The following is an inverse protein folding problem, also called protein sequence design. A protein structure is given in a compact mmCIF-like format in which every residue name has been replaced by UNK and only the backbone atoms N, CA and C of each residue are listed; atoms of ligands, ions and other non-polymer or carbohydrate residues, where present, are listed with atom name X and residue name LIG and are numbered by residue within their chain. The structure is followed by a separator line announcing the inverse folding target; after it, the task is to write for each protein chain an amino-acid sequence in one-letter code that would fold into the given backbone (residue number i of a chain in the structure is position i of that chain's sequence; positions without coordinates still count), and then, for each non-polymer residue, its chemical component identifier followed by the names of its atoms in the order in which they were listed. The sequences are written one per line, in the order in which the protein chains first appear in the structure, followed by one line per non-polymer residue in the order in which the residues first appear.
data_IF_891818232621
#
_entry.id   IF_891818232621
#
_cell.length_a   1.000
_cell.length_b   1.000
_cell.length_c   1.000
_cell.angle_alpha   90.00
_cell.angle_beta   90.00
_cell.angle_gamma   90.00
#
_symmetry.space_group_name_H-M   'P 1'
#
loop_
_entity.id
_entity.type
_entity.pdbx_description
1 polymer ?
#
# COMPACT_ATOMS: atom_id res chain seq x y z
N UNK A 1 -11.90 -1.31 18.98
CA UNK A 1 -11.63 -0.04 19.23
C UNK A 1 -12.41 1.11 18.41
N UNK A 2 -12.82 0.48 16.73
CA UNK A 2 -13.27 1.13 16.31
C UNK A 2 -14.56 1.46 16.54
N UNK A 3 -15.48 0.71 17.43
CA UNK A 3 -16.58 1.38 17.95
C UNK A 3 -16.77 2.52 19.39
N UNK A 4 -15.65 2.92 19.55
CA UNK A 4 -15.45 4.09 20.26
C UNK A 4 -15.92 5.27 20.04
N UNK A 5 -15.63 6.19 19.26
CA UNK A 5 -16.16 7.18 17.85
C UNK A 5 -17.38 7.20 17.93
N UNK A 6 -17.95 6.45 17.47
CA UNK A 6 -19.56 6.25 16.90
C UNK A 6 -20.41 6.28 18.28
N UNK A 7 -19.86 5.09 19.45
CA UNK A 7 -20.44 5.19 20.49
C UNK A 7 -20.64 6.65 21.30
N UNK A 8 -19.42 7.32 21.41
CA UNK A 8 -19.47 8.60 21.89
C UNK A 8 -20.42 9.49 21.03
N UNK A 9 -20.38 9.33 20.14
CA UNK A 9 -21.04 10.56 19.31
C UNK A 9 -22.71 10.18 19.40
N UNK A 10 -23.14 8.88 19.42
CA UNK A 10 -24.33 8.31 19.32
C UNK A 10 -25.25 8.80 21.01
N UNK A 11 -24.07 9.19 22.17
CA UNK A 11 -24.60 9.07 23.20
C UNK A 11 -24.43 10.85 24.36
N UNK A 12 -23.47 11.48 23.43
CA UNK A 12 -23.33 12.87 23.77
C UNK A 12 -23.15 13.28 22.99
N UNK A 13 -23.80 13.64 21.75
CA UNK A 13 -24.52 14.32 20.78
C UNK A 13 -25.49 14.75 20.34
N UNK A 14 -26.02 15.82 19.95
CA UNK A 14 -27.64 15.73 19.38
C UNK A 14 -27.66 14.86 18.87
N UNK A 15 -29.09 14.37 17.92
CA UNK A 15 -29.64 13.83 16.46
C UNK A 15 -29.08 13.46 15.47
N UNK A 16 -28.97 15.11 15.26
CA UNK A 16 -28.68 16.24 14.35
C UNK A 16 -27.45 16.12 13.78
N UNK A 17 -26.31 15.87 14.86
CA UNK A 17 -24.86 16.17 14.77
C UNK A 17 -24.40 14.42 14.67
N UNK A 18 -25.24 13.80 14.81
CA UNK A 18 -24.58 12.12 14.48
C UNK A 18 -25.22 11.95 12.77
N UNK A 19 -26.21 12.47 12.89
CA UNK A 19 -26.63 12.67 11.31
C UNK A 19 -25.68 13.13 10.30
N UNK A 20 -25.19 14.38 10.90
CA UNK A 20 -23.91 15.20 10.27
C UNK A 20 -22.90 14.83 10.10
N UNK A 21 -22.40 14.41 11.15
CA UNK A 21 -21.23 13.33 10.93
C UNK A 21 -21.16 12.14 10.14
N UNK A 22 -22.43 11.31 10.39
CA UNK A 22 -22.31 9.94 9.29
C UNK A 22 -22.13 10.62 8.00
N UNK A 23 -22.56 11.68 7.26
CA UNK A 23 -22.72 12.42 6.35
C UNK A 23 -21.51 12.57 5.60
N UNK A 24 -20.52 13.07 6.24
CA UNK A 24 -19.60 13.40 6.63
C UNK A 24 -18.52 12.07 5.98
N UNK A 25 -18.16 11.40 7.08
CA UNK A 25 -18.05 10.12 6.93
C UNK A 25 -17.63 9.59 4.96
N UNK A 26 -19.20 9.59 5.03
CA UNK A 26 -19.95 8.94 3.60
C UNK A 26 -19.23 9.55 2.70
N UNK A 27 -19.02 10.72 2.80
CA UNK A 27 -18.54 11.65 1.63
C UNK A 27 -17.14 11.62 1.73
N UNK A 28 -17.01 12.03 2.22
CA UNK A 28 -15.17 11.90 2.73
C UNK A 28 -14.81 10.16 1.95
N UNK A 29 -15.20 9.15 2.33
CA UNK A 29 -14.87 7.94 1.75
C UNK A 29 -15.04 7.66 0.64
N UNK A 30 -16.09 8.11 0.18
CA UNK A 30 -16.75 8.01 -1.68
C UNK A 30 -15.99 8.97 -2.13
N UNK A 31 -15.23 10.12 -1.44
CA UNK A 31 -14.53 10.97 -2.36
C UNK A 31 -12.57 10.25 -2.53
N UNK A 32 -12.35 9.06 -1.79
CA UNK A 32 -11.02 8.80 -1.29
C UNK A 32 -11.20 7.10 -2.06
N UNK A 33 -12.50 7.40 -1.95
CA UNK A 33 -12.46 5.60 -2.76
C UNK A 33 -12.85 5.67 -4.58
N UNK A 34 -13.67 7.03 -4.68
CA UNK A 34 -13.56 7.16 -6.08
C UNK A 34 -11.97 7.57 -6.88
N UNK A 35 -11.30 8.47 -6.38
CA UNK A 35 -10.21 8.82 -6.83
C UNK A 35 -8.89 7.41 -6.87
N UNK A 36 -9.07 6.60 -5.82
CA UNK A 36 -8.16 5.52 -5.92
C UNK A 36 -8.87 4.67 -6.77
N UNK A 37 -9.84 4.34 -7.42
CA UNK A 37 -10.30 3.41 -8.29
C UNK A 37 -10.28 3.78 -9.82
N UNK A 38 -10.49 5.20 -9.71
CA UNK A 38 -9.91 6.18 -10.90
C UNK A 38 -8.42 6.10 -11.07
N UNK A 39 -7.58 6.01 -10.40
CA UNK A 39 -6.20 5.75 -9.95
C UNK A 39 -5.78 4.32 -10.84
N UNK A 40 -6.89 3.84 -10.20
CA UNK A 40 -6.55 2.07 -10.70
C UNK A 40 -6.61 1.66 -11.82
N UNK A 41 -8.11 2.24 -12.51
CA UNK A 41 -8.43 2.54 -13.56
C UNK A 41 -7.47 3.17 -14.87
N UNK A 42 -7.01 3.61 -14.45
CA UNK A 42 -5.78 4.94 -15.37
C UNK A 42 -4.58 3.92 -15.82
N UNK A 43 -4.07 3.47 -14.90
CA UNK A 43 -3.18 2.48 -14.68
C UNK A 43 -2.85 1.61 -15.68
N UNK A 44 -3.81 1.08 -15.52
CA UNK A 44 -4.50 -0.36 -16.52
C UNK A 44 -4.39 0.22 -18.11
N UNK A 45 -5.37 1.47 -18.03
CA UNK A 45 -5.52 1.64 -19.50
C UNK A 45 -4.23 2.31 -20.22
N UNK A 46 -4.01 3.50 -19.05
CA UNK A 46 -2.73 3.97 -19.84
C UNK A 46 -1.32 3.35 -19.75
N UNK A 47 -1.18 2.80 -18.63
CA UNK A 47 0.18 1.83 -18.70
C UNK A 47 0.73 0.42 -18.76
N UNK A 48 -0.52 -0.24 -18.67
CA UNK A 48 -0.36 -1.57 -19.31
C UNK A 48 -1.27 -1.07 -20.63
N UNK A 49 -2.41 -0.92 -21.14
CA UNK A 49 -2.98 -0.93 -22.62
C UNK A 49 -2.37 0.05 -23.09
N UNK A 50 -1.77 1.25 -23.43
CA UNK A 50 -1.42 2.19 -23.86
C UNK A 50 -0.19 1.72 -23.96
N UNK A 51 1.03 1.41 -23.41
CA UNK A 51 2.07 1.00 -24.12
C UNK A 51 1.86 -0.61 -25.06
N UNK A 52 1.13 -1.26 -24.84
CA UNK A 52 1.28 -2.33 -25.57
C UNK A 52 0.53 -1.60 -27.05
N UNK A 53 -0.66 -1.19 -27.41
CA UNK A 53 -1.46 -0.39 -28.75
C UNK A 53 -1.81 0.78 -28.41
N UNK A 54 -0.53 1.77 -28.46
CA UNK A 54 -0.04 3.49 -28.74
C UNK A 54 -1.28 3.98 -29.65
N UNK A 55 -1.92 3.52 -30.34
CA UNK A 55 -2.61 3.91 -31.36
C UNK A 55 -4.22 3.94 -31.33
N UNK A 56 -5.00 3.85 -30.27
CA UNK A 56 -6.40 3.78 -30.52
C UNK A 56 -6.88 4.31 -29.07
N UNK A 57 -6.89 5.93 -29.11
CA UNK A 57 -7.04 6.63 -28.79
C UNK A 57 -8.86 6.35 -27.67
N UNK A 58 -9.53 5.86 -28.65
CA UNK A 58 -11.08 5.59 -28.68
C UNK A 58 -11.59 4.59 -27.59
N UNK A 59 -10.51 3.50 -28.23
CA UNK A 59 -10.72 2.10 -26.80
C UNK A 59 -9.59 2.43 -25.10
N UNK A 60 -9.06 3.38 -25.66
CA UNK A 60 -8.33 3.46 -24.33
C UNK A 60 -9.64 3.95 -23.34
N UNK A 61 -10.44 4.58 -23.77
CA UNK A 61 -11.43 5.29 -22.09
C UNK A 61 -12.34 4.18 -21.88
N UNK A 62 -12.38 2.71 -22.84
CA UNK A 62 -13.44 1.21 -22.64
C UNK A 62 -12.25 0.79 -21.69
N UNK A 63 -11.12 0.52 -22.05
CA UNK A 63 -10.26 -0.09 -21.13
C UNK A 63 -10.29 0.59 -19.59
N UNK A 64 -10.12 1.96 -19.35
CA UNK A 64 -9.65 2.68 -18.26
C UNK A 64 -11.03 2.27 -17.64
N UNK A 65 -12.36 2.20 -17.94
CA UNK A 65 -14.01 2.03 -17.25
C UNK A 65 -13.76 0.28 -16.77
N UNK A 66 -13.24 -0.75 -17.69
CA UNK A 66 -13.32 -1.82 -17.30
C UNK A 66 -12.17 -1.99 -16.42
N UNK A 67 -10.99 -1.39 -16.55
CA UNK A 67 -10.13 -1.95 -15.44
C UNK A 67 -11.16 -0.94 -14.03
N UNK A 68 -11.49 0.04 -14.22
CA UNK A 68 -12.38 0.93 -12.72
C UNK A 68 -13.16 -0.58 -11.91
N UNK A 69 -14.16 -1.06 -12.99
CA UNK A 69 -14.86 -2.42 -12.65
C UNK A 69 -14.20 -3.08 -12.16
N UNK A 70 -13.28 -3.82 -12.67
CA UNK A 70 -12.85 -4.95 -12.27
C UNK A 70 -11.87 -4.52 -11.00
N UNK A 71 -11.07 -3.22 -10.47
CA UNK A 71 -10.55 -3.32 -9.44
C UNK A 71 -11.26 -3.20 -8.20
N UNK A 72 -13.01 -2.35 -8.92
CA UNK A 72 -13.70 -2.47 -7.66
C UNK A 72 -14.64 -3.71 -7.35
N UNK A 73 -14.63 -4.40 -8.27
CA UNK A 73 -15.12 -6.04 -8.22
C UNK A 73 -14.04 -6.84 -7.37
N UNK A 74 -13.33 -6.78 -7.41
CA UNK A 74 -11.75 -7.88 -6.52
C UNK A 74 -11.53 -7.20 -5.36
N UNK A 75 -11.86 -5.19 -5.02
CA UNK A 75 -12.14 -4.95 -3.98
C UNK A 75 -13.49 -5.21 -2.72
N UNK A 76 -14.67 -5.21 -4.32
CA UNK A 76 -15.24 -5.87 -3.17
C UNK A 76 -15.41 -7.35 -2.66
N UNK A 77 -14.80 -8.28 -3.28
CA UNK A 77 -14.74 -9.46 -3.07
C UNK A 77 -13.79 -9.87 -1.62
N UNK A 78 -12.84 -8.81 -1.68
CA UNK A 78 -11.20 -8.70 -0.88
C UNK A 78 -12.35 -8.87 0.36
N UNK A 79 -12.85 -7.13 0.56
CA UNK A 79 -13.83 -6.47 1.12
C UNK A 79 -14.55 -7.64 2.28
N UNK A 80 -15.54 -8.39 1.47
CA UNK A 80 -16.33 -9.11 2.06
C UNK A 80 -15.32 -10.71 2.97
N UNK A 81 -14.09 -10.90 2.45
CA UNK A 81 -13.67 -11.91 2.87
C UNK A 81 -12.45 -11.36 4.29
N UNK A 82 -12.36 -9.92 4.69
CA UNK A 82 -11.81 -9.61 5.26
C UNK A 82 -12.46 -9.33 6.83
N UNK A 83 -12.05 -9.71 7.74
CA UNK A 83 -12.55 -9.33 8.75
C UNK A 83 -12.37 -7.83 9.53
N UNK A 84 -13.90 -7.08 9.84
CA UNK A 84 -13.70 -6.25 9.73
C UNK A 84 -12.62 -5.31 10.85
N UNK A 85 -12.25 -5.92 11.50
CA UNK A 85 -11.03 -5.27 12.62
C UNK A 85 -9.68 -5.11 11.95
N UNK A 86 -9.39 -5.13 10.48
CA UNK A 86 -8.17 -4.99 10.18
C UNK A 86 -8.27 -3.71 9.32
N UNK A 87 -9.63 -2.64 9.09
CA UNK A 87 -9.43 -1.48 8.21
C UNK A 87 -8.07 -0.66 8.61
N UNK A 88 -8.35 -0.15 10.04
CA UNK A 88 -7.12 0.78 10.41
C UNK A 88 -6.00 0.61 10.14
N UNK A 89 -5.46 -0.84 10.29
CA UNK A 89 -4.25 -1.32 10.04
C UNK A 89 -3.65 -2.06 8.67
N UNK A 90 -4.92 -2.49 8.13
CA UNK A 90 -4.74 -2.33 6.51
C UNK A 90 -4.37 -1.01 5.96
N UNK A 91 -5.08 -0.29 6.25
CA UNK A 91 -4.45 1.42 5.71
C UNK A 91 -2.72 1.85 6.07
N UNK A 92 -2.98 1.52 7.35
CA UNK A 92 -1.10 1.63 7.77
C UNK A 92 -0.28 0.53 7.38
N UNK A 93 -0.32 -0.41 7.10
CA UNK A 93 0.25 -1.69 6.31
C UNK A 93 0.68 -0.94 4.58
N UNK A 94 -0.65 -0.84 4.48
CA UNK A 94 -0.45 -0.01 2.70
C UNK A 94 0.59 1.20 2.99
N UNK A 95 -0.11 2.37 3.40
CA UNK A 95 1.14 3.89 3.85
C UNK A 95 2.32 3.42 3.97
N UNK A 96 2.70 1.98 4.49
CA UNK A 96 3.94 1.90 5.31
C UNK A 96 5.16 0.91 4.17
N UNK A 97 4.51 0.27 3.74
CA UNK A 97 4.77 -0.53 1.98
C UNK A 97 5.05 0.91 0.91
N UNK A 98 4.25 1.66 0.57
CA UNK A 98 4.24 2.82 -0.68
C UNK A 98 5.49 3.85 0.39
N UNK A 99 5.65 3.93 1.54
CA UNK A 99 6.62 5.09 1.88
C UNK A 99 7.71 4.31 1.56
N UNK A 100 7.76 3.00 2.34
CA UNK A 100 9.44 1.98 2.23
C UNK A 100 9.37 2.15 0.39
N UNK A 101 8.63 1.80 0.05
CA UNK A 101 9.52 1.50 -1.87
C UNK A 101 9.33 2.66 -2.90
N UNK A 102 8.45 3.46 -2.66
CA UNK A 102 7.87 5.05 -3.53
C UNK A 102 8.88 6.34 -2.88
N UNK A 103 9.02 6.59 -1.44
CA UNK A 103 9.99 7.72 -0.85
C UNK A 103 11.29 7.32 -1.59
N UNK A 104 12.11 6.96 -1.15
CA UNK A 104 13.60 6.67 -1.65
C UNK A 104 13.81 7.03 -3.51
N UNK A 105 13.05 6.23 -3.71
CA UNK A 105 12.93 6.43 -5.30
C UNK A 105 12.43 7.55 -6.28
N UNK A 106 11.24 8.28 -5.80
CA UNK A 106 11.14 9.35 -5.51
C UNK A 106 11.99 10.67 -4.84
N UNK A 107 12.56 11.03 -3.97
CA UNK A 107 13.69 11.96 -3.55
C UNK A 107 14.88 11.24 -4.19
N UNK A 108 15.27 10.71 -4.40
CA UNK A 108 16.42 10.46 -5.63
C UNK A 108 16.37 10.96 -6.62
N UNK A 109 15.55 10.69 -7.39
CA UNK A 109 15.30 11.42 -8.90
C UNK A 109 14.95 12.79 -8.88
N UNK A 110 14.32 13.20 -7.79
CA UNK A 110 14.78 14.79 -7.80
C UNK A 110 15.81 15.26 -7.01
N UNK A 111 16.40 14.76 -6.35
CA UNK A 111 17.28 15.91 -6.06
C UNK A 111 19.22 14.89 -6.34
N UNK A 112 18.95 13.64 -6.39
CA UNK A 112 20.73 12.92 -6.55
C UNK A 112 20.68 12.79 -8.58
N UNK A 113 21.21 13.39 -9.00
CA UNK A 113 21.16 13.53 -10.80
C UNK A 113 21.89 12.39 -10.31
N UNK A 114 22.95 11.44 -10.04
CA UNK A 114 23.61 10.16 -10.45
C UNK A 114 22.86 8.94 -10.18
N UNK A 115 21.23 9.32 -9.70
CA UNK A 115 20.48 8.29 -9.73
C UNK A 115 20.23 7.87 -11.11
N UNK A 116 20.27 6.22 -11.79
CA UNK A 116 20.17 5.01 -12.77
C UNK A 116 19.01 4.92 -12.84
N UNK A 117 18.27 4.31 -13.45
CA UNK A 117 17.13 3.70 -13.79
C UNK A 117 17.09 2.43 -12.97
N UNK A 118 18.16 1.46 -13.13
CA UNK A 118 18.36 0.34 -12.49
C UNK A 118 18.49 0.82 -11.06
N UNK A 119 18.70 1.43 -10.11
CA UNK A 119 18.92 1.88 -8.74
C UNK A 119 17.52 2.18 -8.65
N UNK A 120 16.75 3.03 -9.10
CA UNK A 120 14.95 3.43 -8.65
C UNK A 120 14.45 1.96 -9.06
N UNK A 121 14.28 0.60 -10.08
CA UNK A 121 13.61 -0.28 -10.05
C UNK A 121 14.05 -1.01 -9.21
N UNK A 122 15.32 -1.06 -8.46
CA UNK A 122 16.08 -1.89 -7.35
C UNK A 122 15.18 -1.32 -5.82
N UNK A 123 15.23 0.00 -5.87
CA UNK A 123 14.64 0.68 -4.66
C UNK A 123 13.03 0.26 -4.65
N UNK A 124 12.61 -0.06 -5.44
CA UNK A 124 11.18 0.07 -5.49
C UNK A 124 10.71 -1.47 -5.20
N UNK A 125 11.74 -2.63 -5.81
CA UNK A 125 11.55 -3.99 -5.44
C UNK A 125 11.94 -4.55 -4.04
N UNK A 126 13.03 -4.01 -3.49
CA UNK A 126 13.70 -4.12 -2.59
C UNK A 126 12.94 -3.79 -0.94
N UNK A 127 12.20 -2.45 -1.36
CA UNK A 127 10.70 -1.50 -0.64
C UNK A 127 10.27 -2.32 -0.59
N UNK A 128 9.52 -3.02 -1.71
CA UNK A 128 8.58 -3.44 -1.51
C UNK A 128 8.25 -5.40 -0.98
N UNK A 129 9.31 -5.99 -1.48
CA UNK A 129 9.63 -6.98 -1.02
C UNK A 129 9.74 -6.97 0.33
N UNK A 130 11.01 -6.43 1.25
CA UNK A 130 11.27 -6.15 2.22
C UNK A 130 10.35 -5.61 3.38
N UNK A 131 9.39 -4.99 3.33
CA UNK A 131 8.25 -4.13 3.78
C UNK A 131 7.31 -5.95 3.52
N UNK A 132 6.67 -6.70 2.47
CA UNK A 132 6.28 -7.67 2.58
C UNK A 132 6.77 -8.88 3.56
N UNK A 133 7.97 -9.01 3.35
CA UNK A 133 8.98 -9.69 4.19
C UNK A 133 8.39 -9.64 5.59
N UNK A 134 8.59 -8.38 6.52
CA UNK A 134 8.37 -7.81 7.31
C UNK A 134 7.37 -8.02 8.12
N UNK A 135 6.41 -7.66 7.09
CA UNK A 135 4.58 -8.07 7.44
C UNK A 135 4.34 -9.22 7.87
N UNK A 136 4.93 -10.61 6.64
CA UNK A 136 4.57 -11.69 6.88
C UNK A 136 5.36 -12.55 8.00
N UNK A 137 6.75 -12.23 8.38
CA UNK A 137 8.05 -12.97 9.12
C UNK A 137 8.30 -12.47 10.55
N UNK A 138 7.92 -11.01 10.63
CA UNK A 138 8.45 -10.44 12.13
C UNK A 138 7.52 -9.81 12.33
N UNK A 139 6.20 -8.97 11.91
CA UNK A 139 5.77 -8.48 12.87
C UNK A 139 4.09 -8.91 13.18
N UNK A 140 4.17 -9.19 14.53
CA UNK A 140 3.54 -10.30 15.40
C UNK A 140 1.77 -10.51 15.07
N UNK A 141 1.56 -9.95 14.72
CA UNK A 141 -0.50 -9.25 14.71
C UNK A 141 -0.66 -9.77 13.23
N UNK A 142 -0.05 -9.04 12.05
CA UNK A 142 0.10 -9.41 10.55
C UNK A 142 -0.04 -10.82 10.15
N UNK A 143 1.67 -11.43 11.09
CA UNK A 143 2.07 -12.83 10.87
C UNK A 143 0.60 -13.85 11.25
N UNK A 144 0.66 -13.67 12.42
CA UNK A 144 -0.48 -14.42 13.41
C UNK A 144 -1.85 -14.51 12.37
N UNK A 145 -2.35 -13.17 11.71
CA UNK A 145 -3.52 -13.36 10.96
C UNK A 145 -3.42 -13.89 9.32
N UNK A 146 -2.12 -13.86 9.01
CA UNK A 146 -1.87 -14.46 7.57
C UNK A 146 -1.29 -16.13 8.04
N UNK A 147 -1.11 -16.36 9.40
CA UNK A 147 -0.94 -17.90 9.37
C UNK A 147 0.40 -18.50 8.25
N UNK A 148 0.78 -17.81 7.53
CA UNK A 148 1.66 -18.37 6.97
C UNK A 148 3.25 -18.36 7.31
N UNK A 149 3.78 -17.84 8.14
CA UNK A 149 4.78 -18.49 9.08
C UNK A 149 4.19 -19.37 9.98
N UNK A 150 3.57 -19.50 10.70
CA UNK A 150 3.21 -20.54 11.38
C UNK A 150 2.99 -22.12 10.23
N UNK A 151 2.38 -21.81 9.38
CA UNK A 151 2.55 -22.96 8.34
C UNK A 151 4.00 -23.56 7.97
N UNK A 152 4.83 -22.59 7.71
CA UNK A 152 6.02 -22.81 7.14
C UNK A 152 7.08 -23.16 8.35
N UNK A 153 7.17 -22.51 9.60
CA UNK A 153 7.97 -22.50 10.80
C UNK A 153 7.83 -23.04 11.88
N UNK A 154 6.13 -23.56 11.49
CA UNK A 154 5.40 -23.80 12.86
C UNK A 154 5.39 -22.71 14.48
N UNK A 155 6.00 -21.49 14.08
CA UNK A 155 5.96 -20.59 15.28
C UNK A 155 4.93 -19.27 13.90
N UNK A 156 4.49 -18.38 15.40
CA UNK A 156 3.62 -17.52 14.42
C UNK A 156 4.63 -16.12 14.52
N UNK A 157 5.46 -16.02 14.91
CA UNK A 157 7.02 -15.51 13.99
C UNK A 157 8.22 -15.69 13.79
N UNK A 158 9.20 -15.04 13.14
CA UNK A 158 10.40 -15.97 13.11
C UNK A 158 11.51 -15.36 14.21
N UNK A 159 11.39 -13.97 14.87
CA UNK A 159 11.83 -12.87 15.96
C UNK A 159 10.91 -12.87 17.08
N UNK A 160 11.04 -13.45 18.34
CA UNK A 160 10.23 -13.47 19.13
C UNK A 160 10.54 -12.53 20.33
N UNK A 161 11.84 -12.01 20.19
CA UNK A 161 12.88 -11.14 20.91
C UNK A 161 12.52 -9.41 20.58
N UNK A 162 11.45 -8.94 21.67
CA UNK A 162 11.50 -7.84 21.65
C UNK A 162 12.68 -6.92 21.64
N UNK A 163 12.48 -5.38 20.58
CA UNK A 163 11.51 -5.29 19.70
C UNK A 163 10.54 -5.57 18.81
N UNK A 164 11.44 -6.74 17.91
CA UNK A 164 11.13 -6.91 16.78
C UNK A 164 9.48 -6.88 16.20
N UNK A 165 8.65 -7.53 16.53
CA UNK A 165 7.38 -8.54 16.92
C UNK A 165 6.44 -6.94 16.99
N UNK A 166 6.83 -6.14 17.40
CA UNK A 166 5.77 -4.76 17.50
C UNK A 166 6.52 -3.62 16.42
N UNK A 167 7.61 -3.41 16.11
CA UNK A 167 8.06 -2.46 15.45
C UNK A 167 7.34 -2.67 13.93
N UNK A 168 7.02 -1.10 13.32
CA UNK A 168 6.41 -1.09 12.25
C UNK A 168 7.56 -1.67 10.96
N UNK A 169 7.13 -2.35 10.16
CA UNK A 169 7.90 -2.90 9.16
C UNK A 169 8.45 -1.50 8.22
N UNK A 170 8.03 -0.62 7.94
CA UNK A 170 8.49 0.55 7.30
C UNK A 170 10.23 0.62 7.96
N UNK A 171 10.50 0.61 8.92
CA UNK A 171 11.56 1.14 10.30
C UNK A 171 13.03 0.31 9.53
N UNK A 172 12.63 -1.14 8.70
CA UNK A 172 13.62 -1.95 8.17
C UNK A 172 13.86 -2.05 6.57
N UNK A 173 12.02 -1.18 5.92
CA UNK A 173 12.21 -1.86 4.61
C UNK A 173 12.57 -0.42 4.22
N UNK A 174 12.05 0.98 4.72
CA UNK A 174 12.42 2.33 4.47
C UNK A 174 14.58 2.52 4.10
N UNK A 175 15.15 2.19 5.06
CA UNK A 175 16.56 1.82 5.08
C UNK A 175 17.39 1.22 3.98
N UNK A 176 16.86 0.07 3.97
CA UNK A 176 17.08 -1.06 3.23
C UNK A 176 16.68 -0.84 1.34
N UNK A 177 15.64 0.50 1.41
CA UNK A 177 15.32 0.38 -0.11
C UNK A 177 16.34 1.69 -0.24
N UNK A 178 16.79 2.59 0.36
CA UNK A 178 17.50 3.95 0.57
C UNK A 178 18.83 3.09 0.17
N UNK A 179 19.40 1.99 0.96
CA UNK A 179 20.80 1.57 0.34
C UNK A 179 20.70 0.90 -0.71
N UNK A 180 19.75 -0.24 -1.25
CA UNK A 180 19.56 -0.33 -2.65
C UNK A 180 19.70 0.51 -3.66
N UNK A 181 18.74 2.36 -3.51
CA UNK A 181 19.42 3.00 -4.71
C UNK A 181 20.50 3.42 -5.00
N UNK A 182 21.25 3.20 -3.74
CA UNK A 182 22.29 4.16 -3.66
C UNK A 182 23.47 3.39 -4.20
N UNK A 183 23.33 1.84 -3.58
CA UNK A 183 24.52 0.94 -3.87
C UNK A 183 24.58 0.69 -5.35
N UNK A 184 22.80 0.60 -6.08
CA UNK A 184 22.99 -0.12 -7.48
C UNK A 184 23.40 1.45 -8.30
N UNK A 185 22.73 2.75 -7.94
CA UNK A 185 23.44 3.68 -9.27
C UNK A 185 24.41 4.10 -8.88
N UNK A 186 25.21 3.57 -7.94
CA UNK A 186 27.10 4.28 -7.89
C UNK A 186 27.35 2.96 -8.90
N UNK A 187 27.17 1.36 -9.16
CA UNK A 187 27.59 0.40 -9.70
C UNK A 187 27.12 0.74 -11.08
N UNK A 188 25.65 0.96 -10.89
CA UNK A 188 25.51 1.18 -12.62
C UNK A 188 25.82 2.46 -13.05
N UNK A 189 26.39 3.29 -12.45
CA UNK A 189 26.39 5.01 -13.32
C UNK A 189 27.94 4.97 -13.51
N UNK A 190 28.80 3.64 -12.88
CA UNK A 190 30.36 3.70 -13.24
C UNK A 190 30.54 3.05 -14.57
N UNK A 191 30.02 2.85 -14.81
CA UNK A 191 29.35 1.57 -16.56
C UNK A 191 29.45 3.02 -17.97
N UNK A 192 28.89 3.73 -17.55
CA UNK A 192 28.89 5.31 -18.22
C UNK A 192 29.48 6.06 -18.00
#
# INVERSE_FOLDING_TARGET
IDKIIPYFINKAMPDWFAALFMLCILSASMSTLSSQFHTMGASVGSDIYGTYKPRSRGKLTNVIRLGVLFSLLVSYIICYMLPHDIIARGTSIFMGICAAAFLPAYFCALYWKKATKQGVMASLWVGTLGSAFALIFLHQKEAAAMGICKFLFGKDVLIETYPFPVIDPILFALPLSILAIVVVSLLTGRNK
#
